data_IF_108861989042
#
_entry.id   IF_108861989042
#
_cell.length_a   1.000
_cell.length_b   1.000
_cell.length_c   1.000
_cell.angle_alpha   90.00
_cell.angle_beta   90.00
_cell.angle_gamma   90.00
#
_symmetry.space_group_name_H-M   'P 1'
#
loop_
_entity.id
_entity.type
_entity.pdbx_description
1 polymer ?
#
# COMPACT_ATOMS: atom_id res chain seq x y z
N UNK A 1 9.59 6.08 -2.95
CA UNK A 1 9.32 4.94 -3.36
C UNK A 1 8.29 4.42 -2.75
N UNK A 2 7.47 3.03 -2.72
CA UNK A 2 6.56 2.65 -1.62
C UNK A 2 6.41 1.10 -1.47
N UNK A 3 6.01 0.11 -0.54
CA UNK A 3 5.75 -1.27 -1.02
C UNK A 3 4.28 -1.36 -0.52
N UNK A 4 3.23 -2.04 -1.16
CA UNK A 4 2.06 -2.05 0.09
C UNK A 4 2.27 -3.46 -0.18
N UNK A 5 1.17 -4.46 0.95
CA UNK A 5 0.92 -5.52 1.24
C UNK A 5 0.12 -6.15 2.17
N UNK A 6 -0.83 -7.13 1.47
CA UNK A 6 -1.66 -7.89 2.31
C UNK A 6 -1.59 -8.99 3.24
N UNK A 7 -1.96 -9.12 4.51
CA UNK A 7 -2.04 -10.26 5.21
C UNK A 7 -3.04 -10.97 5.98
N UNK A 8 -3.49 -12.22 5.90
CA UNK A 8 -4.29 -12.86 6.48
C UNK A 8 -4.31 -13.78 7.34
N UNK A 9 -4.77 -13.89 8.32
CA UNK A 9 -5.07 -14.48 9.62
C UNK A 9 -6.32 -15.35 9.55
N UNK A 10 -7.13 -14.74 10.96
CA UNK A 10 -7.98 -14.72 11.07
C UNK A 10 -9.22 -13.76 10.46
N UNK A 11 -8.76 -12.27 10.38
CA UNK A 11 -9.02 -11.09 9.81
C UNK A 11 -7.69 -10.93 8.85
N UNK A 12 -8.42 -9.88 8.07
CA UNK A 12 -7.52 -9.66 6.80
C UNK A 12 -6.91 -8.07 7.28
N UNK A 13 -5.95 -8.07 6.42
CA UNK A 13 -4.84 -6.84 6.48
C UNK A 13 -4.23 -6.38 5.20
N UNK A 14 -4.45 -4.72 5.49
CA UNK A 14 -4.22 -4.45 4.21
C UNK A 14 -2.92 -3.38 4.88
N UNK A 15 -2.28 -2.40 4.36
CA UNK A 15 -0.66 -1.69 4.51
C UNK A 15 0.06 -1.14 3.21
N UNK A 16 0.82 -0.58 3.73
CA UNK A 16 1.93 -0.09 2.73
C UNK A 16 2.94 0.54 4.05
N UNK A 17 4.35 0.85 3.37
CA UNK A 17 5.34 1.63 3.48
C UNK A 17 5.20 3.05 2.52
N UNK A 18 5.03 4.03 2.92
CA UNK A 18 5.03 5.71 2.06
C UNK A 18 6.43 5.99 2.03
N UNK A 19 7.29 5.47 1.25
CA UNK A 19 8.91 6.24 1.13
C UNK A 19 9.26 7.42 0.11
N UNK A 20 9.54 8.47 0.76
CA UNK A 20 9.67 9.40 0.35
C UNK A 20 10.96 10.42 0.93
N UNK A 21 11.08 11.27 0.65
CA UNK A 21 12.01 12.68 0.94
C UNK A 21 11.57 13.37 2.40
N UNK A 22 10.04 13.90 2.33
CA UNK A 22 9.59 14.28 3.05
C UNK A 22 7.93 14.17 3.06
N UNK A 23 7.38 14.81 4.29
CA UNK A 23 5.74 14.55 4.40
C UNK A 23 5.42 15.43 3.96
N UNK A 24 4.28 15.51 3.52
CA UNK A 24 3.41 16.92 3.28
C UNK A 24 2.18 16.87 4.38
N UNK A 25 2.08 16.64 5.33
CA UNK A 25 1.57 16.43 6.55
C UNK A 25 0.02 15.86 6.39
N UNK A 26 0.83 14.55 5.97
CA UNK A 26 0.10 13.23 6.01
C UNK A 26 -0.94 12.87 7.23
N UNK A 27 -1.55 12.44 7.52
CA UNK A 27 -2.50 12.35 9.12
C UNK A 27 -3.77 11.18 8.27
N UNK A 28 -3.91 10.48 9.42
CA UNK A 28 -5.36 9.39 9.37
C UNK A 28 -6.74 10.19 8.98
N UNK A 29 -7.47 10.06 8.84
CA UNK A 29 -8.60 10.84 7.76
C UNK A 29 -9.63 9.63 7.59
N UNK A 30 -10.38 9.88 8.31
CA UNK A 30 -11.99 9.33 8.34
C UNK A 30 -13.03 10.70 7.42
N UNK A 31 -13.39 9.43 6.33
CA UNK A 31 -14.27 10.53 5.59
C UNK A 31 -15.90 9.79 6.01
N UNK A 32 -16.83 10.32 6.53
CA UNK A 32 -18.10 9.74 6.89
C UNK A 32 -18.66 9.33 5.80
N UNK A 33 -19.89 9.03 6.30
CA UNK A 33 -21.24 8.28 4.99
C UNK A 33 -21.62 9.42 4.18
N UNK A 34 -22.26 10.72 4.89
CA UNK A 34 -23.20 11.70 4.37
C UNK A 34 -21.66 12.76 3.98
N UNK A 35 -20.32 12.97 4.35
CA UNK A 35 -19.58 13.70 3.56
C UNK A 35 -19.65 13.66 2.12
N UNK A 36 -19.63 15.10 1.34
CA UNK A 36 -19.98 14.83 -0.37
C UNK A 36 -18.63 14.83 -0.85
N UNK A 37 -18.30 14.11 -1.72
CA UNK A 37 -17.07 13.68 -2.35
C UNK A 37 -17.39 14.79 -3.88
N UNK A 38 -16.69 15.54 -4.32
CA UNK A 38 -16.49 16.30 -5.63
C UNK A 38 -15.51 16.19 -6.70
N UNK A 39 -16.17 15.57 -7.62
CA UNK A 39 -15.31 14.87 -8.79
C UNK A 39 -15.06 15.66 -9.68
N UNK A 40 -14.22 16.01 -10.73
CA UNK A 40 -13.72 16.37 -11.71
C UNK A 40 -14.77 16.32 -12.73
N UNK A 41 -14.91 15.10 -13.36
CA UNK A 41 -15.98 14.58 -14.36
C UNK A 41 -16.59 13.44 -14.17
N UNK A 42 -16.71 13.21 -13.33
CA UNK A 42 -17.68 11.94 -12.92
C UNK A 42 -18.58 12.93 -12.07
N UNK A 43 -19.63 12.03 -11.74
CA UNK A 43 -20.81 12.78 -10.21
C UNK A 43 -20.74 12.54 -9.66
N UNK A 44 -21.18 13.74 -8.58
CA UNK A 44 -20.48 13.69 -7.06
C UNK A 44 -21.07 12.86 -6.14
N UNK A 45 -20.41 12.61 -5.45
CA UNK A 45 -21.22 11.40 -4.31
C UNK A 45 -21.38 11.97 -2.90
N UNK A 46 -23.27 11.96 -2.75
CA UNK A 46 -23.62 12.65 -1.30
C UNK A 46 -23.68 11.51 0.23
N UNK A 47 -23.97 10.63 -0.38
CA UNK A 47 -23.76 9.62 0.45
C UNK A 47 -22.79 8.08 0.01
N UNK A 48 -22.67 7.46 0.89
CA UNK A 48 -21.12 6.80 0.43
C UNK A 48 -20.54 5.65 1.60
N UNK A 49 -19.95 4.66 1.41
CA UNK A 49 -19.55 4.06 2.76
C UNK A 49 -18.47 4.63 3.26
N UNK A 50 -18.34 4.71 4.88
CA UNK A 50 -17.22 5.33 5.16
C UNK A 50 -15.76 4.85 5.00
N UNK A 51 -14.87 5.63 4.72
CA UNK A 51 -13.50 5.42 4.24
C UNK A 51 -12.85 5.79 5.26
N UNK A 52 -11.48 4.97 5.94
CA UNK A 52 -10.52 5.69 6.65
C UNK A 52 -9.03 4.79 6.22
N UNK A 53 -8.18 6.33 5.89
CA UNK A 53 -7.08 5.85 5.53
C UNK A 53 -5.98 7.22 5.97
N UNK A 54 -5.12 7.04 5.33
CA UNK A 54 -3.80 8.25 5.22
C UNK A 54 -3.56 8.82 4.56
N UNK A 55 -4.24 10.29 4.48
CA UNK A 55 -4.21 11.26 3.51
C UNK A 55 -3.66 12.44 3.97
N UNK A 56 -3.36 13.30 3.10
CA UNK A 56 -3.12 15.32 2.44
C UNK A 56 -4.29 15.72 3.14
N UNK A 57 -4.68 15.95 4.03
CA UNK A 57 -6.23 16.59 3.04
C UNK A 57 -5.88 18.59 2.84
N UNK A 58 -6.47 19.01 1.64
CA UNK A 58 -6.29 20.05 1.39
C UNK A 58 -7.44 20.37 0.86
N UNK A 59 -7.76 21.79 0.82
CA UNK A 59 -9.03 22.56 0.01
C UNK A 59 -10.53 21.67 0.87
N UNK A 60 -10.46 20.74 1.80
CA UNK A 60 -11.53 19.71 2.48
C UNK A 60 -11.60 19.04 1.57
N UNK A 61 -10.63 18.43 1.06
CA UNK A 61 -10.36 16.86 0.30
C UNK A 61 -9.15 16.31 0.48
N UNK A 62 -9.61 14.93 1.14
CA UNK A 62 -8.90 14.23 1.29
C UNK A 62 -7.88 13.22 -0.07
N UNK A 63 -6.53 13.52 -0.16
CA UNK A 63 -5.54 13.18 -0.83
C UNK A 63 -5.36 12.01 -0.88
N UNK A 64 -5.85 10.40 -0.38
CA UNK A 64 -5.45 9.28 0.39
C UNK A 64 -4.26 9.25 -0.62
N UNK A 65 -3.21 7.98 0.30
CA UNK A 65 -2.38 7.29 -0.08
C UNK A 65 -2.47 6.06 0.14
N UNK A 66 -3.37 5.82 0.61
CA UNK A 66 -4.13 4.30 1.06
C UNK A 66 -5.13 4.45 1.77
N UNK A 67 -6.04 3.33 1.72
CA UNK A 67 -7.47 3.50 2.52
C UNK A 67 -8.37 2.18 2.71
N UNK A 68 -8.94 2.10 3.99
CA UNK A 68 -9.96 0.97 3.48
C UNK A 68 -11.33 1.45 3.96
N UNK A 69 -12.55 0.83 3.09
CA UNK A 69 -13.98 1.25 3.87
C UNK A 69 -14.49 0.44 4.25
N UNK A 70 -15.17 0.62 4.66
CA UNK A 70 -16.46 -0.25 6.48
C UNK A 70 -16.81 -1.66 5.31
N UNK A 71 -16.83 -1.79 4.36
CA UNK A 71 -17.20 -3.13 3.68
C UNK A 71 -16.11 -3.89 3.43
N UNK A 72 -14.72 -3.39 3.67
CA UNK A 72 -13.74 -4.34 3.31
C UNK A 72 -13.10 -3.95 2.13
N UNK A 73 -13.30 -3.20 1.75
CA UNK A 73 -12.38 -3.18 0.14
C UNK A 73 -10.88 -2.34 0.69
N UNK A 74 -9.84 -2.30 0.50
CA UNK A 74 -8.84 -1.72 0.55
C UNK A 74 -7.73 -1.59 -0.86
N UNK A 75 -7.37 -0.50 -0.78
CA UNK A 75 -6.73 0.20 -1.80
C UNK A 75 -5.54 1.17 -1.61
N UNK A 76 -4.45 0.84 -2.31
CA UNK A 76 -3.07 1.99 -2.35
C UNK A 76 -2.43 2.18 -3.05
N UNK A 77 -2.32 3.71 -3.44
CA UNK A 77 -2.17 4.38 -4.64
C UNK A 77 -0.09 4.37 -5.26
N UNK A 78 0.58 4.02 -5.30
CA UNK A 78 2.24 3.65 -4.98
C UNK A 78 2.78 4.29 -6.49
N UNK A 79 4.13 5.13 -6.55
CA UNK A 79 4.85 5.69 -7.56
C UNK A 79 4.91 4.69 -8.56
N UNK A 80 4.84 4.72 -10.19
CA UNK A 80 4.98 3.96 -11.24
C UNK A 80 5.46 5.19 -12.51
N UNK A 81 6.25 5.66 -12.28
CA UNK A 81 7.16 7.06 -12.75
C UNK A 81 7.78 6.65 -13.93
N UNK A 82 7.63 7.07 -15.04
CA UNK A 82 8.12 6.92 -16.57
C UNK A 82 7.00 5.53 -16.79
N UNK A 83 5.97 4.76 -16.53
CA UNK A 83 4.91 3.73 -16.85
C UNK A 83 4.18 4.33 -16.84
N UNK A 84 3.01 5.34 -15.91
CA UNK A 84 2.25 5.58 -15.53
C UNK A 84 1.57 6.52 -17.18
N UNK A 85 0.74 6.40 -17.69
CA UNK A 85 0.13 7.37 -18.45
C UNK A 85 -1.49 7.67 -18.32
N UNK A 86 -1.85 8.69 -18.49
CA UNK A 86 -3.32 9.26 -18.09
C UNK A 86 -3.50 9.80 -19.75
N UNK A 87 -4.88 9.96 -20.14
CA UNK A 87 -5.44 10.24 -20.98
C UNK A 87 -6.16 11.40 -20.66
N UNK A 88 -6.43 12.31 -21.77
CA UNK A 88 -7.20 13.45 -22.05
C UNK A 88 -8.74 12.61 -21.62
N UNK A 89 -9.92 13.63 -21.77
CA UNK A 89 -11.13 12.47 -21.34
C UNK A 89 -11.69 12.26 -22.48
N UNK A 90 -12.60 11.01 -22.15
CA UNK A 90 -13.09 10.58 -23.26
C UNK A 90 -14.72 9.88 -23.36
N UNK A 91 -15.29 10.50 -24.25
CA UNK A 91 -16.61 10.19 -24.40
C UNK A 91 -17.24 8.34 -23.97
N UNK A 92 -18.26 8.37 -23.13
CA UNK A 92 -18.90 7.15 -22.63
C UNK A 92 -17.92 6.26 -22.15
N UNK A 93 -16.42 7.02 -21.10
CA UNK A 93 -16.03 6.24 -19.62
C UNK A 93 -16.31 7.12 -18.67
N UNK A 94 -15.89 6.24 -18.04
CA UNK A 94 -16.10 7.11 -16.57
C UNK A 94 -14.41 7.96 -16.40
N UNK A 95 -14.81 8.95 -16.61
CA UNK A 95 -13.28 10.21 -16.20
C UNK A 95 -12.88 10.59 -15.08
N UNK A 96 -11.88 9.59 -14.62
CA UNK A 96 -11.79 9.80 -12.70
C UNK A 96 -9.76 10.29 -12.51
N UNK A 97 -9.95 11.27 -11.98
CA UNK A 97 -8.67 11.85 -12.28
C UNK A 97 -7.57 11.16 -11.20
N UNK A 98 -6.23 10.81 -11.19
CA UNK A 98 -5.44 9.81 -10.58
C UNK A 98 -5.64 9.77 -9.20
N UNK A 99 -5.73 11.16 -8.18
CA UNK A 99 -5.92 11.91 -7.50
C UNK A 99 -7.36 11.17 -6.43
N UNK A 100 -7.90 11.22 -7.36
CA UNK A 100 -9.87 10.66 -7.08
C UNK A 100 -9.96 9.37 -7.05
N UNK A 101 -9.27 8.74 -7.52
CA UNK A 101 -9.63 7.13 -7.68
C UNK A 101 -9.59 6.34 -6.57
N UNK A 102 -8.66 6.68 -5.60
CA UNK A 102 -8.88 5.62 -3.92
C UNK A 102 -10.28 6.17 -3.41
N UNK A 103 -10.88 7.42 -3.18
CA UNK A 103 -12.22 7.60 -3.05
C UNK A 103 -13.21 7.30 -3.55
N UNK A 104 -13.25 7.39 -4.85
CA UNK A 104 -14.03 7.35 -5.71
C UNK A 104 -14.59 5.73 -5.77
N UNK A 105 -13.59 4.57 -6.36
CA UNK A 105 -13.77 3.55 -5.79
C UNK A 105 -14.21 3.08 -4.60
N UNK A 106 -13.92 3.25 -3.41
CA UNK A 106 -13.63 2.63 -2.31
C UNK A 106 -15.16 3.75 -1.85
N UNK A 107 -15.66 4.36 -2.28
CA UNK A 107 -17.40 5.35 -1.86
C UNK A 107 -18.61 4.37 -2.69
N UNK A 108 -18.32 3.59 -3.57
CA UNK A 108 -18.57 2.57 -3.85
C UNK A 108 -19.09 1.07 -4.19
N UNK A 109 -17.88 0.63 -3.98
CA UNK A 109 -17.41 -1.05 -4.26
C UNK A 109 -17.08 -1.41 -3.33
N UNK A 110 -17.98 -2.63 -2.42
CA UNK A 110 -17.91 -3.41 -1.39
C UNK A 110 -16.43 -4.67 -1.65
N UNK A 111 -16.30 -5.02 -3.18
CA UNK A 111 -15.05 -5.78 -2.88
C UNK A 111 -14.72 -5.66 -4.22
N UNK A 112 -13.54 -6.08 -4.26
CA UNK A 112 -12.80 -6.26 -5.83
C UNK A 112 -13.07 -6.93 -6.91
N UNK A 113 -14.44 -7.43 -7.11
CA UNK A 113 -15.14 -7.97 -8.32
C UNK A 113 -16.44 -6.56 -8.80
N UNK A 114 -16.60 -5.87 -7.78
CA UNK A 114 -17.14 -4.45 -7.87
C UNK A 114 -16.39 -3.13 -8.69
N UNK A 115 -14.97 -3.11 -8.08
CA UNK A 115 -14.06 -2.56 -8.33
C UNK A 115 -13.84 -2.60 -9.61
N UNK A 116 -12.96 -3.90 -10.20
CA UNK A 116 -13.15 -4.31 -11.33
C UNK A 116 -13.84 -4.01 -12.23
N UNK A 117 -15.38 -4.08 -12.21
CA UNK A 117 -16.46 -4.12 -13.10
C UNK A 117 -16.41 -2.48 -13.52
N UNK A 118 -15.84 -1.58 -12.42
CA UNK A 118 -16.10 -0.14 -12.55
C UNK A 118 -14.43 0.32 -13.15
N UNK A 119 -13.47 -0.65 -12.89
CA UNK A 119 -12.38 -0.01 -13.79
C UNK A 119 -12.64 -0.64 -14.82
N UNK A 120 -13.32 -1.13 -15.25
CA UNK A 120 -12.94 -1.71 -17.41
C UNK A 120 -14.02 -0.07 -17.48
N UNK A 121 -14.68 0.57 -17.08
CA UNK A 121 -15.36 1.46 -17.92
C UNK A 121 -14.72 2.75 -17.66
N UNK A 122 -13.48 2.66 -16.70
CA UNK A 122 -13.14 4.20 -16.11
C UNK A 122 -11.92 4.65 -17.41
N UNK A 123 -11.56 5.90 -17.18
CA UNK A 123 -10.04 6.46 -17.58
C UNK A 123 -9.81 7.12 -16.81
N UNK A 124 -8.45 7.17 -16.58
CA UNK A 124 -7.28 7.58 -15.83
C UNK A 124 -7.17 9.25 -16.60
N UNK A 125 -7.84 10.17 -16.30
CA UNK A 125 -7.07 11.53 -16.54
C UNK A 125 -6.02 12.03 -16.33
N UNK A 126 -5.74 12.88 -17.31
CA UNK A 126 -4.48 13.75 -17.19
C UNK A 126 -4.33 15.15 -16.64
N UNK A 127 -5.22 15.41 -15.28
CA UNK A 127 -5.65 16.02 -14.25
C UNK A 127 -4.85 16.10 -13.03
N UNK A 128 -4.17 17.09 -13.07
CA UNK A 128 -3.63 17.11 -11.42
C UNK A 128 -4.79 18.40 -10.82
N UNK A 129 -4.11 18.17 -9.56
CA UNK A 129 -5.16 18.33 -8.27
C UNK A 129 -4.98 19.71 -7.99
N UNK A 130 -3.98 20.64 -8.51
CA UNK A 130 -3.65 22.14 -8.69
C UNK A 130 -2.49 22.66 -9.11
N UNK A 131 -2.20 23.22 -9.60
CA UNK A 131 -1.00 24.39 -9.94
C UNK A 131 0.68 23.79 -8.71
N UNK A 132 -0.52 23.32 -7.79
CA UNK A 132 0.83 23.26 -6.81
C UNK A 132 0.77 21.87 -6.50
N UNK A 133 0.34 21.05 -7.00
CA UNK A 133 0.17 19.58 -6.74
C UNK A 133 -0.22 18.63 -8.64
N UNK A 134 1.25 18.52 -9.00
CA UNK A 134 1.56 18.34 -10.13
C UNK A 134 0.73 16.60 -10.09
N UNK A 135 0.67 16.40 -11.72
CA UNK A 135 0.00 15.11 -11.48
C UNK A 135 1.06 13.93 -11.20
N UNK A 136 0.74 12.95 -10.13
CA UNK A 136 0.96 11.51 -9.52
C UNK A 136 1.25 10.67 -10.42
N UNK A 137 2.68 9.74 -11.01
CA UNK A 137 2.45 8.66 -11.60
C UNK A 137 2.07 7.89 -10.07
N UNK A 138 1.32 7.57 -10.98
CA UNK A 138 0.74 5.90 -9.81
C UNK A 138 -0.01 4.84 -10.52
N UNK A 139 0.29 3.80 -9.82
CA UNK A 139 -0.49 2.67 -10.00
C UNK A 139 -0.94 1.84 -8.73
N UNK A 140 -1.92 0.76 -8.95
CA UNK A 140 -2.70 0.44 -7.44
C UNK A 140 -2.65 -0.91 -7.11
N UNK A 141 -2.39 -1.13 -6.04
CA UNK A 141 -2.95 -2.24 -5.22
C UNK A 141 -4.82 -2.17 -5.15
N UNK A 142 -5.81 -3.27 -5.32
CA UNK A 142 -6.82 -3.45 -4.83
C UNK A 142 -7.01 -4.93 -3.73
N UNK A 143 -7.73 -4.70 -2.58
CA UNK A 143 -8.05 -5.98 -2.17
C UNK A 143 -8.93 -6.35 -1.33
N UNK A 144 -9.44 -7.20 -1.28
CA UNK A 144 -10.59 -7.24 -0.51
C UNK A 144 -9.77 -9.34 0.35
N UNK A 145 -10.92 -9.53 1.51
CA UNK A 145 -10.39 -10.51 2.22
C UNK A 145 -10.07 -12.24 1.30
N UNK A 146 -11.02 -12.11 0.09
CA UNK A 146 -10.69 -12.99 -0.74
C UNK A 146 -9.69 -12.91 -2.16
N UNK A 147 -9.46 -11.79 -2.30
CA UNK A 147 -8.34 -11.35 -3.73
C UNK A 147 -7.57 -10.46 -3.46
N UNK A 148 -6.79 -9.93 -4.55
CA UNK A 148 -6.22 -8.75 -4.89
C UNK A 148 -5.98 -8.32 -6.32
N UNK A 149 -6.18 -7.42 -6.36
CA UNK A 149 -5.23 -7.28 -7.90
C UNK A 149 -5.07 -5.90 -8.26
N UNK A 150 -3.98 -5.49 -9.15
CA UNK A 150 -3.48 -4.47 -9.58
C UNK A 150 -3.42 -3.78 -10.91
N UNK A 151 -3.73 -2.68 -10.63
CA UNK A 151 -3.84 -1.31 -11.67
C UNK A 151 -3.21 -0.96 -12.44
N UNK A 152 -2.73 -1.11 -13.65
CA UNK A 152 -2.01 0.13 -14.16
C UNK A 152 -2.25 0.92 -15.38
N UNK A 153 -2.59 1.90 -15.40
CA UNK A 153 -3.10 3.02 -16.99
C UNK A 153 -1.67 3.09 -17.43
N UNK A 154 -1.45 2.17 -18.49
CA UNK A 154 -0.27 2.73 -19.25
C UNK A 154 -0.98 3.20 -20.75
N UNK A 155 0.08 3.65 -21.70
CA UNK A 155 0.19 3.65 -22.61
C UNK A 155 -0.95 2.94 -23.75
N UNK A 156 -1.13 1.75 -23.43
CA UNK A 156 -1.42 0.79 -24.37
C UNK A 156 -3.35 0.74 -23.40
N UNK A 157 -3.57 1.59 -22.56
CA UNK A 157 -4.86 1.71 -21.94
C UNK A 157 -4.40 0.93 -20.34
N UNK A 158 -5.54 1.07 -19.63
CA UNK A 158 -6.04 0.08 -18.22
C UNK A 158 -5.30 -1.33 -18.16
N UNK A 159 -4.05 -1.44 -17.31
CA UNK A 159 -4.65 -2.90 -17.27
C UNK A 159 -4.73 -3.68 -15.86
N UNK A 160 -5.16 -4.76 -15.81
CA UNK A 160 -5.57 -5.33 -13.99
C UNK A 160 -5.22 -6.20 -14.45
N UNK A 161 -4.37 -6.81 -13.19
CA UNK A 161 -3.95 -7.80 -13.45
C UNK A 161 -4.45 -8.61 -11.87
N UNK A 162 -4.23 -9.77 -11.80
CA UNK A 162 -4.68 -10.37 -10.75
C UNK A 162 -3.20 -10.75 -10.20
N UNK A 163 -3.58 -10.40 -8.77
CA UNK A 163 -2.50 -10.46 -7.85
C UNK A 163 -2.02 -11.32 -6.39
N UNK A 164 -2.37 -12.52 -7.09
CA UNK A 164 -1.83 -13.53 -6.06
C UNK A 164 -0.85 -13.25 -5.03
N UNK A 165 0.46 -12.99 -5.42
CA UNK A 165 0.81 -12.24 -4.00
C UNK A 165 0.78 -11.41 -3.23
N UNK A 166 -0.54 -10.75 -3.40
CA UNK A 166 -0.99 -9.51 -2.61
C UNK A 166 0.40 -8.63 -2.07
N UNK A 167 1.05 -7.98 -2.72
CA UNK A 167 2.46 -6.95 -2.77
C UNK A 167 2.45 -6.20 -4.09
N UNK A 168 2.52 -5.16 -3.84
CA UNK A 168 3.21 -4.21 -5.05
C UNK A 168 4.18 -3.11 -4.26
N UNK A 169 4.86 -3.34 -5.32
CA UNK A 169 6.05 -1.74 -5.07
C UNK A 169 6.24 -0.86 -6.00
N UNK A 170 6.94 -0.20 -7.08
CA UNK A 170 6.99 0.45 -7.91
C UNK A 170 7.44 -0.60 -9.32
N UNK A 171 7.97 0.37 -10.16
CA UNK A 171 8.66 0.09 -11.10
C UNK A 171 9.22 -1.49 -11.07
N UNK A 172 9.57 -1.76 -12.34
CA UNK A 172 8.83 -2.45 -13.38
C UNK A 172 7.42 -2.79 -13.19
N UNK A 173 6.61 -2.56 -14.62
CA UNK A 173 4.92 -2.79 -14.57
C UNK A 173 4.93 -4.73 -13.69
N UNK A 174 3.71 -5.03 -13.28
CA UNK A 174 3.62 -5.49 -11.73
C UNK A 174 3.83 -6.99 -12.51
N UNK A 175 3.93 -7.30 -14.28
CA UNK A 175 3.82 -8.89 -14.92
C UNK A 175 5.49 -8.94 -15.14
N UNK A 176 6.08 -7.95 -15.34
CA UNK A 176 7.90 -8.46 -14.91
C UNK A 176 8.09 -8.37 -13.58
N UNK A 177 7.13 -8.03 -12.68
CA UNK A 177 7.60 -8.36 -11.35
C UNK A 177 7.38 -9.55 -11.06
N UNK A 178 6.05 -10.12 -10.96
CA UNK A 178 5.54 -11.47 -11.24
C UNK A 178 6.65 -12.67 -11.93
N UNK A 179 7.04 -12.03 -12.77
CA UNK A 179 7.85 -12.84 -13.77
C UNK A 179 9.08 -12.97 -13.15
N UNK A 180 9.43 -12.13 -12.67
CA UNK A 180 11.10 -12.28 -11.77
C UNK A 180 11.15 -13.18 -10.65
N UNK A 181 10.14 -13.48 -9.87
CA UNK A 181 10.10 -14.28 -8.93
C UNK A 181 10.67 -15.31 -9.31
N UNK A 182 10.34 -16.20 -10.62
CA UNK A 182 11.00 -17.59 -11.40
C UNK A 182 12.29 -17.73 -10.66
N UNK A 183 12.88 -16.49 -11.08
CA UNK A 183 14.63 -16.30 -10.49
C UNK A 183 14.83 -16.74 -8.89
N UNK A 184 13.65 -16.92 -8.25
CA UNK A 184 14.00 -16.99 -6.96
C UNK A 184 13.64 -18.31 -6.30
N UNK A 185 13.14 -19.39 -7.04
CA UNK A 185 11.97 -20.81 -6.48
C UNK A 185 12.99 -21.35 -5.60
N UNK A 186 14.17 -21.09 -6.13
CA UNK A 186 15.16 -21.83 -4.38
C UNK A 186 15.16 -21.53 -2.98
N UNK A 187 14.74 -19.96 -2.99
CA UNK A 187 14.41 -19.74 -1.92
C UNK A 187 13.77 -20.43 -0.62
N UNK A 188 14.07 -20.86 0.61
CA UNK A 188 12.95 -21.44 1.08
C UNK A 188 13.58 -21.11 2.86
N UNK A 189 12.84 -21.19 3.86
CA UNK A 189 12.64 -20.96 5.23
C UNK A 189 13.87 -22.07 5.94
N UNK A 190 13.84 -23.55 5.03
CA UNK A 190 14.32 -24.38 5.42
C UNK A 190 15.65 -24.13 5.07
N UNK A 191 16.79 -25.20 5.98
CA UNK A 191 17.89 -25.38 5.36
C UNK A 191 18.08 -26.01 4.55
N UNK A 192 19.10 -25.13 3.68
CA UNK A 192 19.45 -26.04 2.39
C UNK A 192 20.15 -27.44 2.65
N UNK A 193 19.73 -27.89 1.57
CA UNK A 193 20.57 -29.18 0.86
C UNK A 193 22.21 -29.54 -0.04
N UNK A 194 23.11 -30.33 -0.13
CA UNK A 194 24.32 -29.78 -0.64
C UNK A 194 24.01 -30.24 -1.94
N UNK A 195 23.27 -29.62 -3.09
CA UNK A 195 22.78 -29.89 -4.45
C UNK A 195 23.68 -29.59 -5.41
N UNK A 196 25.11 -29.01 -4.81
CA UNK A 196 26.27 -28.24 -5.81
C UNK A 196 27.09 -29.20 -6.40
N UNK A 197 27.70 -29.76 -5.60
CA UNK A 197 28.42 -31.36 -6.34
C UNK A 197 28.06 -32.21 -5.00
N UNK A 198 28.52 -33.50 -5.43
CA UNK A 198 28.49 -34.63 -4.69
C UNK A 198 29.60 -35.00 -4.23
N UNK A 199 30.75 -34.31 -5.47
CA UNK A 199 32.66 -34.55 -5.08
C UNK A 199 33.39 -33.64 -3.92
N UNK A 200 32.26 -32.84 -3.15
CA UNK A 200 32.59 -31.52 -2.45
C UNK A 200 31.62 -31.68 -1.11
N UNK A 201 32.23 -31.94 0.05
CA UNK A 201 31.25 -32.35 1.50
C UNK A 201 30.77 -30.79 1.84
N UNK A 202 30.10 -29.74 1.67
CA UNK A 202 29.74 -28.83 1.74
C UNK A 202 28.76 -28.48 2.92
N UNK A 203 28.68 -28.29 3.94
CA UNK A 203 28.25 -28.13 5.23
C UNK A 203 27.65 -26.86 5.46
N UNK A 204 26.59 -27.09 6.67
CA UNK A 204 26.21 -25.44 6.84
C UNK A 204 26.80 -24.92 8.12
N UNK A 205 26.94 -23.46 7.57
CA UNK A 205 27.87 -22.73 8.98
C UNK A 205 26.50 -21.59 9.80
N UNK A 206 25.65 -21.49 9.34
CA UNK A 206 24.57 -20.91 10.14
C UNK A 206 23.17 -21.31 9.68
N UNK A 207 22.25 -20.74 10.64
CA UNK A 207 20.82 -21.16 10.28
C UNK A 207 20.10 -19.89 9.25
N UNK A 208 19.31 -19.70 8.70
CA UNK A 208 18.36 -19.02 7.65
C UNK A 208 19.26 -18.93 6.32
N UNK A 209 20.55 -20.12 5.78
CA UNK A 209 21.11 -20.36 4.41
C UNK A 209 19.86 -20.65 3.38
N UNK A 210 18.68 -21.34 3.87
CA UNK A 210 17.89 -21.20 2.76
C UNK A 210 17.38 -19.82 1.64
N UNK A 211 17.67 -18.58 2.56
CA UNK A 211 17.30 -17.31 1.97
C UNK A 211 18.50 -17.02 1.44
N UNK A 212 19.83 -17.88 1.19
CA UNK A 212 20.56 -17.05 0.53
C UNK A 212 20.42 -16.78 -0.80
N UNK A 213 20.46 -15.27 -1.20
CA UNK A 213 20.56 -14.49 -2.30
C UNK A 213 19.19 -13.98 -2.64
N UNK A 214 18.26 -13.83 -1.15
CA UNK A 214 17.39 -12.74 -0.98
C UNK A 214 17.83 -11.33 -1.05
N UNK A 215 17.19 -10.71 -2.49
CA UNK A 215 17.95 -9.27 -2.39
C UNK A 215 17.75 -8.51 -1.02
N UNK A 216 18.80 -7.94 -0.55
CA UNK A 216 18.82 -6.87 0.17
C UNK A 216 18.89 -5.33 0.02
N UNK A 217 18.94 -5.22 -1.47
CA UNK A 217 19.41 -3.60 -1.49
C UNK A 217 17.69 -2.89 -2.10
N UNK A 218 17.51 -1.78 -1.94
CA UNK A 218 16.44 -0.68 -1.70
C UNK A 218 15.69 -0.79 -2.80
N UNK A 219 16.08 -1.22 -4.40
CA UNK A 219 15.38 -0.93 -5.07
C UNK A 219 13.99 -1.81 -5.00
N UNK A 220 13.25 -1.49 -6.17
CA UNK A 220 11.62 -1.62 -6.24
C UNK A 220 11.63 -3.14 -6.26
N UNK A 221 12.61 -3.76 -7.27
CA UNK A 221 12.17 -5.70 -7.67
C UNK A 221 12.51 -6.01 -6.64
N UNK A 222 13.72 -5.66 -6.26
CA UNK A 222 14.55 -6.13 -4.78
C UNK A 222 13.64 -6.08 -3.17
N UNK A 223 13.03 -5.05 -3.49
CA UNK A 223 11.53 -5.39 -2.16
C UNK A 223 10.22 -5.53 -2.95
N UNK A 224 10.07 -6.08 -3.60
CA UNK A 224 8.50 -6.90 -4.19
C UNK A 224 9.28 -8.41 -3.65
N UNK A 225 9.99 -8.73 -4.26
CA UNK A 225 10.68 -10.08 -4.14
C UNK A 225 11.11 -9.88 -2.66
N UNK A 226 11.53 -9.44 -1.70
CA UNK A 226 11.55 -9.24 -0.28
C UNK A 226 10.12 -9.45 0.91
N UNK A 227 9.38 -8.63 0.21
CA UNK A 227 8.05 -8.40 0.87
C UNK A 227 7.42 -9.58 0.41
N UNK A 228 7.23 -10.02 -0.52
CA UNK A 228 6.60 -11.57 -1.28
C UNK A 228 7.11 -12.68 -0.50
N UNK A 229 8.69 -12.51 -0.36
CA UNK A 229 8.73 -14.02 0.57
C UNK A 229 9.19 -13.80 1.80
N UNK A 230 9.27 -12.80 2.42
CA UNK A 230 8.68 -12.51 3.86
C UNK A 230 6.92 -12.51 4.35
N UNK A 231 6.16 -12.15 3.38
CA UNK A 231 4.43 -12.56 3.67
C UNK A 231 4.11 -13.66 3.60
N UNK A 232 4.82 -14.61 2.61
CA UNK A 232 4.01 -16.35 2.03
C UNK A 232 4.51 -16.47 3.28
N UNK A 233 5.59 -16.84 3.81
CA UNK A 233 6.86 -17.36 5.01
C UNK A 233 6.83 -17.19 6.01
N UNK A 234 5.65 -15.86 6.45
CA UNK A 234 5.64 -15.47 7.91
C UNK A 234 4.15 -16.28 8.28
N UNK A 235 4.20 -16.18 9.98
CA UNK A 235 3.08 -16.64 10.26
C UNK A 235 2.76 -15.86 11.74
N UNK A 236 1.37 -15.89 12.33
CA UNK A 236 1.48 -15.23 13.71
C UNK A 236 0.05 -16.15 14.48
N UNK A 237 -0.01 -15.76 15.40
CA UNK A 237 -1.41 -16.03 16.03
C UNK A 237 -2.26 -15.57 15.49
N UNK A 238 -3.67 -16.27 15.77
CA UNK A 238 -4.63 -15.74 14.75
C UNK A 238 -5.01 -14.45 15.32
N UNK A 239 -4.87 -13.82 16.58
CA UNK A 239 -5.72 -12.69 17.11
C UNK A 239 -5.05 -11.54 17.12
N UNK A 240 -5.36 -10.58 17.16
CA UNK A 240 -5.67 -9.05 16.10
C UNK A 240 -3.90 -8.44 16.42
N UNK A 241 -3.68 -8.66 18.15
CA UNK A 241 -2.42 -7.84 17.92
C UNK A 241 -1.09 -8.45 17.67
N UNK A 242 -1.00 -9.96 17.70
CA UNK A 242 0.10 -10.50 17.13
C UNK A 242 -0.27 -10.40 15.16
N UNK A 243 -1.27 -10.78 14.81
CA UNK A 243 -1.51 -10.32 13.61
C UNK A 243 -1.23 -8.95 13.08
N UNK A 244 -0.96 -7.94 13.31
CA UNK A 244 -0.68 -6.40 13.80
C UNK A 244 0.80 -6.36 14.01
N UNK A 245 1.46 -7.05 15.10
CA UNK A 245 3.07 -7.56 14.63
C UNK A 245 3.71 -7.77 13.82
N UNK A 246 3.19 -8.72 13.74
CA UNK A 246 3.64 -9.72 12.34
C UNK A 246 3.44 -8.65 10.92
N UNK A 247 2.24 -8.19 10.69
CA UNK A 247 2.24 -7.40 9.34
C UNK A 247 3.25 -6.32 9.83
N UNK A 248 3.72 -5.14 10.85
CA UNK A 248 4.36 -4.72 10.95
C UNK A 248 6.58 -5.09 10.76
N UNK A 249 6.33 -6.93 10.71
CA UNK A 249 7.59 -7.14 10.46
C UNK A 249 7.81 -7.35 9.52
N UNK A 250 6.56 -7.34 8.13
CA UNK A 250 7.05 -8.03 7.41
C UNK A 250 6.77 -6.77 6.67
N UNK A 251 6.31 -5.82 6.56
CA UNK A 251 6.81 -4.44 6.14
C UNK A 251 8.18 -4.03 6.75
N UNK A 252 8.46 -4.33 7.64
CA UNK A 252 10.16 -3.86 8.13
C UNK A 252 11.18 -4.24 7.78
N UNK A 253 10.85 -5.71 6.53
CA UNK A 253 11.91 -6.30 5.72
C UNK A 253 11.78 -5.15 4.58
N UNK A 254 11.42 -4.57 4.74
CA UNK A 254 11.56 -3.23 3.06
C UNK A 254 11.76 -2.21 3.52
N UNK A 255 11.89 -1.99 5.16
CA UNK A 255 12.22 -0.09 5.64
C UNK A 255 12.84 0.69 4.78
N UNK A 256 12.86 2.15 4.64
CA UNK A 256 14.22 2.94 4.10
C UNK A 256 14.65 3.47 5.28
N UNK A 257 15.88 3.68 5.38
CA UNK A 257 16.73 4.41 6.45
C UNK A 257 17.36 5.49 6.26
N UNK A 258 17.52 6.63 6.67
CA UNK A 258 18.09 7.87 6.22
C UNK A 258 19.36 7.48 6.04
N UNK A 259 19.42 7.75 4.76
CA UNK A 259 21.07 7.66 4.78
C UNK A 259 21.62 6.60 3.81
N UNK A 260 21.09 5.52 3.48
CA UNK A 260 20.88 4.66 2.67
C UNK A 260 20.19 4.39 1.08
N UNK A 261 19.55 5.58 0.97
CA UNK A 261 18.81 5.77 -0.61
C UNK A 261 18.87 7.60 -0.93
N UNK A 262 20.19 7.75 -0.79
CA UNK A 262 20.61 9.75 -1.12
C UNK A 262 20.16 9.68 -2.68
N UNK A 263 19.54 10.64 -2.46
CA UNK A 263 18.95 11.86 -3.56
C UNK A 263 19.21 12.79 -3.91
N UNK A 264 20.69 13.12 -3.34
CA UNK A 264 21.43 14.18 -3.56
C UNK A 264 20.89 15.33 -2.34
N UNK A 265 21.19 16.73 -2.58
CA UNK A 265 20.98 17.95 -1.64
C UNK A 265 20.54 17.41 -0.16
N UNK A 266 21.53 16.77 0.27
CA UNK A 266 21.35 16.32 2.03
C UNK A 266 19.81 15.88 2.11
N UNK A 267 18.93 15.52 0.87
CA UNK A 267 18.09 14.20 0.78
C UNK A 267 18.02 13.01 0.74
N UNK A 268 17.18 12.53 1.28
CA UNK A 268 17.12 10.98 1.64
C UNK A 268 15.81 10.55 1.68
N UNK A 269 15.69 9.10 0.81
CA UNK A 269 14.48 8.60 1.19
C UNK A 269 14.26 8.15 2.27
N UNK A 270 13.15 7.67 2.70
CA UNK A 270 13.29 7.22 4.18
C UNK A 270 11.33 7.10 4.37
N UNK A 271 11.27 5.52 4.75
CA UNK A 271 10.13 5.45 5.12
C UNK A 271 9.07 6.51 5.84
N UNK A 272 8.47 7.15 5.52
CA UNK A 272 7.75 8.40 6.06
C UNK A 272 7.11 7.75 7.13
N UNK A 273 5.70 6.64 6.67
CA UNK A 273 5.14 5.95 7.75
C UNK A 273 5.13 4.41 7.01
N UNK A 274 4.92 3.80 8.19
CA UNK A 274 4.28 2.12 8.14
C UNK A 274 2.78 1.70 8.13
N UNK A 275 1.74 1.35 7.39
CA UNK A 275 0.50 1.44 7.72
C UNK A 275 0.30 -0.09 7.63
N UNK A 276 -0.61 -0.38 8.71
CA UNK A 276 -1.65 -1.47 8.89
C UNK A 276 -3.00 -1.57 9.35
N UNK A 277 -4.13 -2.01 8.17
CA UNK A 277 -5.52 -2.01 8.08
C UNK A 277 -5.75 -3.46 8.94
N UNK A 278 -6.62 -3.38 9.96
CA UNK A 278 -7.77 -4.23 10.14
C UNK A 278 -8.93 -4.06 9.19
N UNK A 279 -8.52 -4.39 8.20
CA UNK A 279 -10.05 -4.62 7.33
C UNK A 279 -11.45 -4.73 7.68
N UNK A 280 -11.58 -5.99 8.19
CA UNK A 280 -12.86 -6.62 8.70
C UNK A 280 -12.66 -5.87 9.96
N UNK A 281 -12.34 -5.23 10.73
CA UNK A 281 -12.91 -4.20 11.91
C UNK A 281 -12.85 -2.83 11.36
N UNK A 282 -12.28 -1.86 10.59
CA UNK A 282 -12.11 -1.11 10.53
C UNK A 282 -11.02 0.40 11.19
N UNK A 283 -9.99 -0.58 11.54
CA UNK A 283 -8.99 -0.23 12.35
C UNK A 283 -7.65 0.57 11.47
N UNK A 284 -7.63 1.16 11.49
CA UNK A 284 -5.95 1.76 10.98
C UNK A 284 -5.11 2.08 11.74
N UNK A 285 -3.60 1.03 11.70
CA UNK A 285 -2.77 1.43 12.72
C UNK A 285 -1.56 1.68 11.89
N UNK A 286 -0.68 2.58 12.75
CA UNK A 286 0.41 2.87 11.71
C UNK A 286 1.14 3.05 13.07
N UNK A 287 2.75 3.56 12.32
CA UNK A 287 4.33 3.63 12.70
C UNK A 287 4.61 5.35 11.90
N UNK A 288 6.10 5.85 12.27
CA UNK A 288 6.33 6.95 11.97
C UNK A 288 7.69 6.23 11.95
N UNK A 289 8.66 7.24 11.13
CA UNK A 289 9.89 6.97 10.83
C UNK A 289 10.68 8.01 12.23
N UNK A 290 10.15 8.24 12.83
CA UNK A 290 10.54 9.29 14.07
C UNK A 290 9.43 8.26 15.72
N UNK A 291 8.69 7.88 15.41
CA UNK A 291 7.79 6.86 16.25
C UNK A 291 7.16 5.66 16.09
N UNK A 292 8.34 4.68 16.42
CA UNK A 292 7.87 3.36 16.57
C UNK A 292 7.01 2.30 17.27
N UNK A 293 6.04 3.90 17.82
CA UNK A 293 4.88 2.74 19.06
C UNK A 293 3.67 2.90 17.87
N UNK A 294 3.46 1.69 18.18
CA UNK A 294 1.85 1.34 16.94
C UNK A 294 1.17 1.98 17.42
N UNK A 295 0.68 3.32 16.78
CA UNK A 295 -0.99 4.00 16.86
C UNK A 295 -2.21 3.35 16.41
N UNK A 296 -3.54 3.69 16.41
CA UNK A 296 -4.49 3.07 15.95
C UNK A 296 -5.53 4.28 16.29
N UNK A 297 -6.21 4.05 14.99
CA UNK A 297 -7.53 4.93 14.97
C UNK A 297 -8.85 4.27 14.34
N UNK A 298 -9.73 3.33 15.55
CA UNK A 298 -10.88 2.94 15.31
C UNK A 298 -12.45 3.49 14.43
N UNK A 299 -12.45 3.44 12.96
CA UNK A 299 -13.54 4.28 12.36
C UNK A 299 -14.76 4.31 12.74
N UNK A 300 -14.90 2.65 13.62
CA UNK A 300 -16.56 2.90 14.16
C UNK A 300 -16.42 3.13 15.66
N UNK A 301 -15.52 4.05 16.35
CA UNK A 301 -15.28 4.73 17.52
C UNK A 301 -16.02 6.27 17.10
N UNK A 302 -16.33 6.62 15.93
CA UNK A 302 -16.69 8.01 15.41
C UNK A 302 -17.77 8.19 14.99
N UNK A 303 -18.46 9.20 14.41
CA UNK A 303 -19.65 9.67 13.82
C UNK A 303 -19.45 9.52 12.42
N UNK A 304 -20.00 8.07 11.74
CA UNK A 304 -19.82 7.78 10.55
C UNK A 304 -20.98 8.48 10.02
N UNK A 305 -21.71 9.29 10.46
CA UNK A 305 -23.02 9.70 9.85
C UNK A 305 -23.25 11.54 9.88
N UNK A 306 -21.59 11.99 10.27
CA UNK A 306 -21.13 13.16 9.99
C UNK A 306 -20.97 13.68 8.24
N UNK A 307 -20.70 14.88 8.17
CA UNK A 307 -20.78 14.95 6.82
C UNK A 307 -19.49 15.82 6.21
N UNK A 308 -18.53 16.29 7.81
CA UNK A 308 -17.25 16.47 8.03
C UNK A 308 -15.93 15.29 8.01
N UNK A 309 -14.83 15.74 7.52
CA UNK A 309 -13.80 14.51 7.68
C UNK A 309 -13.29 14.68 9.28
N UNK A 310 -13.37 13.73 9.80
CA UNK A 310 -12.49 13.59 10.83
C UNK A 310 -11.13 13.09 11.12
N UNK A 311 -10.10 13.80 11.59
CA UNK A 311 -8.55 14.22 11.39
C UNK A 311 -7.64 13.70 12.17
N UNK A 312 -6.75 12.66 12.10
CA UNK A 312 -6.06 12.84 12.71
C UNK A 312 -4.26 12.61 12.84
N UNK A 313 -3.52 14.25 12.97
CA UNK A 313 -2.85 14.29 13.05
C UNK A 313 -1.53 13.23 13.21
N UNK A 314 -0.91 13.08 12.63
CA UNK A 314 0.31 11.64 12.96
C UNK A 314 1.05 12.04 13.89
N UNK A 315 1.28 10.97 15.27
CA UNK A 315 2.20 11.14 15.87
C UNK A 315 4.01 10.73 15.64
N UNK A 316 4.53 11.78 15.88
CA UNK A 316 6.11 12.02 15.36
C UNK A 316 6.73 12.05 16.78
N UNK A 317 6.83 12.13 17.88
CA UNK A 317 7.88 11.97 18.79
C UNK A 317 7.76 10.82 19.25
N UNK A 318 8.87 9.99 19.24
CA UNK A 318 9.20 8.62 19.96
C UNK A 318 9.32 8.59 21.00
N UNK A 319 8.29 7.66 21.26
CA UNK A 319 7.80 7.21 22.43
C UNK A 319 8.44 5.71 23.34
N UNK A 320 9.89 6.37 24.13
CA UNK A 320 10.58 5.30 24.89
C UNK A 320 10.07 4.84 25.87
N UNK A 321 9.68 3.69 26.17
CA UNK A 321 9.03 3.20 27.73
C UNK A 321 9.92 3.06 28.70
N UNK A 322 10.23 3.54 30.18
CA UNK A 322 11.72 3.26 30.65
C UNK A 322 10.91 2.15 31.59
N UNK A 323 11.53 1.41 31.76
CA UNK A 323 11.20 0.04 33.00
C UNK A 323 11.23 0.26 34.11
N UNK A 324 12.38 1.01 34.54
CA UNK A 324 12.45 1.41 36.31
C UNK A 324 12.18 2.61 36.58
#
# INVERSE_FOLDING_TARGET
>A
MCTAATYKTKDFYFGRTLDYEFSYGDEVTITPRNFEFKFREVDDIKSHYAIIGMAFVTEDYPLYYDAINEKGLAIAGLNFVGNAHYKEKQEGKDNVAQFELIPWILSQCSNVNEARNLIEKMNVLNTPFSDKLPLASLHWIISDSTQSITVESVIDGIKIYDNPVGVLTNNPSFDKQMFALNNYMYLSPKSPENKFSKELDLSLYSRGMGAIGLPGDLSSQSRFIRAAYTKLNSFSKEDEKSSVSQFFHILGSVDQQRGCCDLGDDKFEITIYTSCCNVNKGIYYYTTYDNHQITAVDMHKENLESNVLIRYPLIKEEQIRTQN
#
